data_IF_390172159115
#
_entry.id   IF_390172159115
#
_cell.length_a   1.000
_cell.length_b   1.000
_cell.length_c   1.000
_cell.angle_alpha   90.00
_cell.angle_beta   90.00
_cell.angle_gamma   90.00
#
_symmetry.space_group_name_H-M   'P 1'
#
loop_
_entity.id
_entity.type
_entity.pdbx_description
1 polymer ?
#
# COMPACT_ATOMS: atom_id res chain seq x y z
N UNK A 1 -1.41 -15.38 -19.13
CA UNK A 1 0.15 -15.60 -19.16
C UNK A 1 0.40 -15.09 -17.29
N UNK A 2 0.39 -16.17 -16.64
CA UNK A 2 0.22 -16.01 -15.24
C UNK A 2 1.45 -15.68 -14.35
N UNK A 3 2.49 -14.63 -14.37
CA UNK A 3 3.95 -14.99 -14.35
C UNK A 3 4.46 -13.21 -13.67
N UNK A 4 3.28 -12.90 -12.84
CA UNK A 4 3.74 -11.56 -12.17
C UNK A 4 2.79 -11.52 -10.76
N UNK A 5 1.97 -12.61 -10.35
CA UNK A 5 1.75 -12.65 -8.96
C UNK A 5 2.36 -12.84 -7.78
N UNK A 6 3.53 -13.55 -8.49
CA UNK A 6 4.97 -13.86 -7.53
C UNK A 6 6.15 -13.10 -7.28
N UNK A 7 5.75 -11.64 -8.00
CA UNK A 7 6.98 -10.28 -7.68
C UNK A 7 6.17 -9.39 -7.19
N UNK A 8 4.87 -9.63 -7.31
CA UNK A 8 3.93 -8.30 -6.23
C UNK A 8 4.12 -9.30 -4.84
N UNK A 9 4.09 -10.25 -4.85
CA UNK A 9 4.17 -11.16 -3.21
C UNK A 9 4.97 -10.94 -2.49
N UNK A 10 6.20 -11.01 -3.50
CA UNK A 10 7.51 -10.50 -3.49
C UNK A 10 8.02 -8.74 -2.33
N UNK A 11 7.73 -8.13 -3.61
CA UNK A 11 7.45 -6.88 -2.92
C UNK A 11 6.94 -6.66 -1.85
N UNK A 12 5.12 -7.11 -1.77
CA UNK A 12 4.44 -7.02 -0.45
C UNK A 12 5.08 -7.70 0.93
N UNK A 13 6.09 -9.23 0.74
CA UNK A 13 6.46 -9.61 1.66
C UNK A 13 7.53 -8.84 2.27
N UNK A 14 8.40 -8.55 1.01
CA UNK A 14 9.34 -7.14 1.72
C UNK A 14 9.10 -6.47 2.14
N UNK A 15 8.05 -5.42 1.63
CA UNK A 15 7.43 -4.16 2.51
C UNK A 15 7.05 -4.69 4.16
N UNK A 16 6.75 -6.00 4.32
CA UNK A 16 5.92 -6.22 5.45
C UNK A 16 6.87 -6.61 6.61
N UNK A 17 8.03 -7.60 5.90
CA UNK A 17 8.98 -7.52 6.91
C UNK A 17 9.66 -6.22 7.40
N UNK A 18 9.92 -5.26 6.64
CA UNK A 18 10.20 -3.96 6.94
C UNK A 18 9.96 -3.33 7.83
N UNK A 19 8.02 -3.01 7.83
CA UNK A 19 6.84 -2.77 8.67
C UNK A 19 7.22 -3.47 10.16
N UNK A 20 7.38 -4.72 10.13
CA UNK A 20 7.29 -5.87 11.45
C UNK A 20 8.54 -5.16 12.01
N UNK A 21 9.82 -4.60 11.42
CA UNK A 21 11.28 -4.18 12.06
C UNK A 21 10.66 -2.41 12.63
N UNK A 22 9.65 -2.02 12.71
CA UNK A 22 8.84 -0.45 12.81
C UNK A 22 9.03 0.40 11.67
N UNK A 23 9.90 0.11 10.19
CA UNK A 23 10.08 0.88 9.13
C UNK A 23 8.89 1.08 8.26
N UNK A 24 8.24 3.01 8.62
CA UNK A 24 7.04 2.98 8.23
C UNK A 24 6.91 3.79 7.21
N UNK A 25 8.44 3.92 6.43
CA UNK A 25 8.80 3.97 4.92
C UNK A 25 8.65 3.15 4.13
N UNK A 26 8.61 1.61 4.42
CA UNK A 26 8.43 0.38 3.60
C UNK A 26 6.52 0.70 3.27
N UNK A 27 6.18 0.80 3.69
CA UNK A 27 5.05 1.21 2.82
C UNK A 27 4.53 2.15 2.24
N UNK A 28 5.37 3.39 2.42
CA UNK A 28 5.39 4.38 1.50
C UNK A 28 6.00 4.06 -0.07
N UNK A 29 6.89 3.31 0.02
CA UNK A 29 7.75 2.85 -1.35
C UNK A 29 6.99 2.16 -2.09
N UNK A 30 6.29 0.79 -1.05
CA UNK A 30 5.33 0.17 -2.00
C UNK A 30 3.85 1.31 -2.87
N UNK A 31 3.56 2.25 -2.11
CA UNK A 31 2.67 2.84 -2.83
C UNK A 31 2.97 3.59 -3.80
N UNK A 32 4.26 4.28 -4.02
CA UNK A 32 5.06 4.68 -5.28
C UNK A 32 5.41 3.25 -6.12
N UNK A 33 5.57 2.31 -5.26
CA UNK A 33 6.16 1.08 -6.28
C UNK A 33 4.62 0.46 -7.77
N UNK A 34 3.57 0.96 -6.84
CA UNK A 34 2.36 0.74 -7.30
C UNK A 34 1.81 1.78 -7.80
N UNK A 35 2.22 3.28 -7.69
CA UNK A 35 1.86 4.53 -8.67
C UNK A 35 2.32 4.50 -9.30
N UNK A 36 3.28 3.69 -9.66
CA UNK A 36 4.75 4.04 -10.72
C UNK A 36 4.75 2.90 -11.64
N UNK A 37 3.79 1.80 -11.17
CA UNK A 37 4.15 0.48 -12.10
C UNK A 37 5.40 0.44 -11.92
N UNK A 38 6.47 0.19 -11.07
CA UNK A 38 8.05 0.01 -11.11
C UNK A 38 7.82 -0.76 -10.21
N UNK A 39 9.45 -1.80 -10.42
CA UNK A 39 9.96 -2.84 -9.80
C UNK A 39 9.07 -4.45 -10.52
N UNK A 40 8.23 -4.02 -12.00
CA UNK A 40 7.68 -5.10 -12.46
C UNK A 40 6.12 -5.56 -11.74
N UNK A 41 5.60 -4.75 -10.67
CA UNK A 41 4.09 -4.81 -10.66
C UNK A 41 3.64 -3.43 -11.58
N UNK A 42 2.53 -3.89 -11.80
CA UNK A 42 1.06 -2.93 -12.59
C UNK A 42 0.74 -1.64 -12.21
N UNK A 43 0.47 -0.77 -12.78
CA UNK A 43 0.01 0.57 -11.79
C UNK A 43 -1.49 0.47 -11.48
N UNK A 44 -1.30 0.42 -10.13
CA UNK A 44 -2.45 0.41 -9.31
C UNK A 44 -2.74 1.19 -8.52
N UNK A 45 -3.71 2.33 -8.59
CA UNK A 45 -4.02 3.09 -7.88
C UNK A 45 -4.24 2.70 -6.50
N UNK A 46 -5.31 1.80 -6.78
CA UNK A 46 -6.24 0.99 -5.58
C UNK A 46 -5.44 0.94 -4.47
N UNK A 47 -4.12 -0.49 -4.89
CA UNK A 47 -3.07 -0.88 -3.87
C UNK A 47 -2.32 0.18 -3.50
N UNK A 48 -1.80 1.07 -4.94
CA UNK A 48 -1.17 2.13 -4.13
C UNK A 48 -2.15 3.19 -3.02
N UNK A 49 -3.23 3.62 -2.93
CA UNK A 49 -3.53 3.94 -2.12
C UNK A 49 -3.99 3.68 -0.74
N UNK A 50 -4.05 2.14 -0.99
CA UNK A 50 -4.07 1.33 0.60
C UNK A 50 -2.79 1.11 1.22
N UNK A 51 -1.87 1.29 0.49
CA UNK A 51 0.19 1.04 1.04
C UNK A 51 0.07 2.72 1.46
N UNK A 52 -0.19 3.53 0.52
CA UNK A 52 -0.43 5.08 1.40
C UNK A 52 -1.27 5.19 2.74
N UNK A 53 -1.76 4.83 2.34
CA UNK A 53 -2.87 5.35 3.94
C UNK A 53 -2.28 4.48 4.97
N UNK A 54 -1.69 2.90 5.01
CA UNK A 54 -1.29 2.13 5.54
C UNK A 54 -0.09 2.79 6.17
N UNK A 55 0.94 3.41 5.67
CA UNK A 55 2.07 4.75 6.24
C UNK A 55 1.47 5.74 6.87
N UNK A 56 0.09 6.41 5.97
CA UNK A 56 0.19 7.45 7.15
C UNK A 56 -0.85 7.17 8.30
N UNK A 57 -1.21 6.49 8.60
CA UNK A 57 -1.81 5.83 9.30
C UNK A 57 -0.55 5.36 10.51
N UNK A 58 0.52 4.93 10.20
CA UNK A 58 1.86 4.52 10.98
C UNK A 58 2.31 5.85 10.75
N UNK A 59 2.18 7.02 11.07
CA UNK A 59 2.37 8.09 10.74
C UNK A 59 3.51 9.19 10.09
N UNK A 60 3.57 8.65 8.52
CA UNK A 60 3.90 9.08 7.98
C UNK A 60 3.28 10.20 7.01
N UNK A 61 3.70 11.29 7.03
CA UNK A 61 3.28 12.72 6.43
C UNK A 61 3.31 12.68 4.99
N UNK A 62 4.21 12.46 4.30
CA UNK A 62 4.65 12.17 2.62
C UNK A 62 3.37 11.01 2.28
N UNK A 63 3.18 10.17 2.96
CA UNK A 63 2.39 9.34 2.56
C UNK A 63 0.92 9.69 2.16
N UNK A 64 0.42 10.59 3.45
CA UNK A 64 -0.82 11.42 3.57
C UNK A 64 -1.28 12.02 2.27
N UNK A 65 -0.15 13.13 1.75
CA UNK A 65 -0.07 13.76 0.81
C UNK A 65 -0.03 12.94 -0.35
N UNK A 66 1.13 12.12 -0.76
CA UNK A 66 0.87 10.67 -1.87
C UNK A 66 -0.77 10.51 -2.39
N UNK A 67 -1.12 10.04 -0.84
CA UNK A 67 -2.53 9.26 -0.51
C UNK A 67 -3.40 10.21 -1.30
N UNK A 68 -3.46 11.58 -0.95
CA UNK A 68 -4.60 12.59 -1.46
C UNK A 68 -4.45 13.25 -2.51
N UNK A 69 -2.79 12.96 -3.26
CA UNK A 69 -2.75 13.30 -4.52
C UNK A 69 -3.49 12.77 -5.71
N UNK A 70 -3.36 11.21 -5.10
CA UNK A 70 -3.66 9.95 -6.10
C UNK A 70 -5.55 9.86 -5.83
N UNK A 71 -5.60 10.24 -4.82
CA UNK A 71 -7.36 10.25 -4.94
C UNK A 71 -7.63 11.01 -5.60
N UNK A 72 -7.63 11.96 -5.97
CA UNK A 72 -7.96 13.25 -6.76
C UNK A 72 -7.90 12.03 -7.98
N UNK A 73 -7.21 11.74 -8.81
CA UNK A 73 -7.54 11.20 -9.77
C UNK A 73 -7.94 9.64 -9.59
N UNK A 74 -8.53 8.84 -8.69
CA UNK A 74 -9.81 8.04 -8.29
C UNK A 74 -11.23 8.12 -8.30
N UNK A 75 -11.91 7.34 -8.65
CA UNK A 75 -12.77 7.62 -8.10
C UNK A 75 -13.52 7.20 -6.59
N UNK A 76 -14.73 7.79 -6.18
CA UNK A 76 -14.97 7.61 -5.09
C UNK A 76 -15.12 5.95 -4.89
N UNK A 77 -15.51 5.36 -5.60
CA UNK A 77 -15.76 3.70 -5.30
C UNK A 77 -14.53 3.00 -5.31
N UNK A 78 -13.78 3.60 -5.88
CA UNK A 78 -12.11 2.86 -5.58
C UNK A 78 -11.44 3.79 -4.43
N UNK A 79 -11.38 4.64 -4.37
CA UNK A 79 -11.20 5.01 -2.98
C UNK A 79 -11.62 4.22 -1.83
N UNK A 80 -12.87 4.28 -1.39
CA UNK A 80 -13.76 3.66 -0.72
C UNK A 80 -13.23 2.20 -0.61
N UNK A 81 -12.69 1.32 -1.89
CA UNK A 81 -12.08 0.11 -1.82
C UNK A 81 -10.67 0.06 -1.52
N UNK A 82 -10.03 1.03 -1.98
CA UNK A 82 -8.72 0.80 -0.98
C UNK A 82 -8.86 1.20 0.38
N UNK A 83 -10.15 1.77 1.00
CA UNK A 83 -10.01 2.03 2.15
C UNK A 83 -10.59 0.80 2.90
N UNK A 84 -11.18 0.17 2.27
CA UNK A 84 -11.60 -1.40 3.22
C UNK A 84 -10.75 -1.93 3.12
N UNK A 85 -9.76 -2.01 1.84
CA UNK A 85 -8.79 -2.96 2.14
C UNK A 85 -7.80 -2.51 2.86
N UNK A 86 -7.08 -1.66 3.25
CA UNK A 86 -6.55 -0.88 3.90
C UNK A 86 -6.51 -1.52 5.54
N UNK A 87 -8.20 -1.53 5.76
CA UNK A 87 -8.86 -1.17 7.25
C UNK A 87 -8.90 -2.89 7.06
N UNK A 88 -8.80 -3.66 6.60
CA UNK A 88 -8.89 -4.67 6.89
C UNK A 88 -7.53 -5.32 7.17
N UNK A 89 -6.64 -4.85 6.37
CA UNK A 89 -4.83 -4.86 6.40
C UNK A 89 -4.79 -4.27 8.07
N UNK A 90 -5.31 -3.45 8.33
CA UNK A 90 -4.85 -2.85 9.46
C UNK A 90 -5.96 -3.96 10.65
N UNK A 91 -6.53 -4.39 10.56
CA UNK A 91 -7.33 -5.24 11.14
C UNK A 91 -6.64 -6.79 11.31
N UNK A 92 -6.40 -7.51 10.65
CA UNK A 92 -5.47 -8.50 10.28
C UNK A 92 -4.05 -8.51 10.56
N UNK A 93 -3.14 -7.38 10.88
CA UNK A 93 -1.94 -6.92 10.75
C UNK A 93 -1.90 -6.82 12.65
N UNK A 94 -3.04 -6.34 12.62
CA UNK A 94 -2.88 -6.24 14.43
C UNK A 94 -2.93 -7.35 15.32
N UNK A 95 -4.34 -8.26 14.87
CA UNK A 95 -3.93 -9.17 15.02
C UNK A 95 -2.37 -10.26 14.88
N UNK A 96 -2.27 -10.35 14.43
CA UNK A 96 -0.71 -11.00 14.10
C UNK A 96 0.40 -10.51 14.94
N UNK A 97 0.49 -9.01 15.62
CA UNK A 97 0.98 -8.30 16.48
C UNK A 97 0.83 -8.88 17.84
N UNK A 98 -0.36 -9.80 18.22
CA UNK A 98 -1.39 -9.94 19.75
C UNK A 98 -0.40 -11.43 20.28
#
# INVERSE_FOLDING_TARGET
>A
MPADESREDLLVASCLAAAAQGDTSAYYDLGVAYSTGSHGVDCDLIEAHKWFNLAAVAGHAEAAMCRADISDEMTAREVAEAQRRAREWLGASTRRAA
#
